data_IF_461255663287
#
_entry.id   IF_461255663287
#
_cell.length_a   1.000
_cell.length_b   1.000
_cell.length_c   1.000
_cell.angle_alpha   90.00
_cell.angle_beta   90.00
_cell.angle_gamma   90.00
#
_symmetry.space_group_name_H-M   'P 1'
#
loop_
_entity.id
_entity.type
_entity.pdbx_description
1 polymer ?
#
# COMPACT_ATOMS: atom_id res chain seq x y z
N UNK A 1 11.64 -11.75 4.41
CA UNK A 1 10.71 -10.19 5.14
C UNK A 1 9.52 -10.21 4.55
N UNK A 2 8.44 -9.82 6.00
CA UNK A 2 7.44 -9.58 5.25
C UNK A 2 6.51 -8.55 5.99
N UNK A 3 6.22 -7.24 5.38
CA UNK A 3 5.61 -6.11 5.66
C UNK A 3 4.17 -5.90 5.18
N UNK A 4 3.77 -5.57 6.25
CA UNK A 4 2.14 -4.76 6.22
C UNK A 4 1.84 -3.69 6.50
N UNK A 5 1.49 -2.79 5.16
CA UNK A 5 1.16 -1.64 5.38
C UNK A 5 -0.36 -1.57 5.58
N UNK A 6 -0.59 -0.59 6.71
CA UNK A 6 -1.65 -0.29 7.57
C UNK A 6 -1.97 1.14 7.32
N UNK A 7 -3.34 0.91 6.79
CA UNK A 7 -4.07 2.44 7.15
C UNK A 7 -5.60 2.28 7.79
N UNK A 8 -6.38 3.38 7.87
CA UNK A 8 -7.88 3.25 8.15
C UNK A 8 -8.86 2.41 7.65
N UNK A 9 -8.87 2.89 6.33
CA UNK A 9 -9.57 1.87 5.34
C UNK A 9 -9.03 0.60 4.49
N UNK A 10 -7.65 0.87 4.16
CA UNK A 10 -6.59 0.19 3.24
C UNK A 10 -7.54 0.47 1.64
N UNK A 11 -7.47 2.19 1.66
CA UNK A 11 -7.89 2.13 0.39
C UNK A 11 -7.39 3.32 -0.06
N UNK A 12 -6.23 3.56 0.02
CA UNK A 12 -4.87 4.88 -0.48
C UNK A 12 -4.03 4.55 -0.21
N UNK A 13 -3.41 5.02 0.86
CA UNK A 13 -2.14 5.02 1.37
C UNK A 13 -1.49 3.74 1.53
N UNK A 14 -1.96 2.82 2.21
CA UNK A 14 -1.53 1.81 2.57
C UNK A 14 -1.31 0.55 1.38
N UNK A 15 -2.13 0.80 0.23
CA UNK A 15 -1.93 -0.07 -1.40
C UNK A 15 -0.66 0.79 -2.17
N UNK A 16 -0.75 1.90 -1.86
CA UNK A 16 0.50 2.68 -2.71
C UNK A 16 1.50 2.37 -2.15
N UNK A 17 1.47 2.54 -0.43
CA UNK A 17 3.01 2.14 -0.07
C UNK A 17 3.22 0.23 -0.23
N UNK A 18 2.53 -0.37 -0.29
CA UNK A 18 2.71 -1.58 -0.51
C UNK A 18 3.45 -1.97 -1.89
N UNK A 19 2.60 -1.70 -2.91
CA UNK A 19 3.32 -1.70 -4.20
C UNK A 19 4.46 -0.77 -4.50
N UNK A 20 4.97 0.03 -3.78
CA UNK A 20 6.02 0.79 -4.23
C UNK A 20 7.28 0.12 -3.82
N UNK A 21 6.67 -0.38 -2.10
CA UNK A 21 7.67 -1.23 -1.31
C UNK A 21 8.29 -2.24 -2.18
N UNK A 22 7.10 -3.09 -2.84
CA UNK A 22 7.58 -4.57 -3.80
C UNK A 22 8.14 -3.92 -4.94
N UNK A 23 7.83 -3.04 -5.30
CA UNK A 23 9.09 -2.27 -6.17
C UNK A 23 10.47 -1.96 -6.21
N UNK A 24 10.31 -1.42 -4.85
CA UNK A 24 11.57 -0.92 -4.73
C UNK A 24 12.71 -1.63 -4.18
N UNK A 25 12.31 -2.99 -3.28
CA UNK A 25 12.66 -4.10 -3.33
C UNK A 25 13.06 -4.93 -4.95
N UNK A 26 11.99 -5.20 -5.52
CA UNK A 26 12.77 -6.16 -6.49
C UNK A 26 13.95 -4.94 -7.36
N UNK A 27 13.52 -3.75 -7.53
CA UNK A 27 14.60 -2.17 -8.23
C UNK A 27 16.23 -2.93 -7.36
N UNK A 28 16.15 -2.93 -5.66
CA UNK A 28 17.35 -3.08 -5.31
C UNK A 28 18.07 -4.65 -5.42
N UNK A 29 17.46 -5.51 -5.83
CA UNK A 29 17.39 -6.90 -5.56
C UNK A 29 17.53 -7.34 -4.25
N UNK A 30 17.02 -6.64 -3.89
CA UNK A 30 16.54 -7.17 -1.93
C UNK A 30 15.38 -7.95 -1.78
N UNK A 31 16.06 -9.18 -2.27
CA UNK A 31 15.46 -11.35 -2.15
C UNK A 31 14.31 -11.21 -0.75
N UNK A 32 13.28 -11.95 -1.02
CA UNK A 32 12.85 -12.52 -0.14
C UNK A 32 11.69 -11.33 0.58
N UNK A 33 11.80 -10.75 0.12
CA UNK A 33 10.35 -9.46 0.16
C UNK A 33 9.50 -9.60 0.07
N UNK A 34 8.40 -9.44 0.66
CA UNK A 34 6.57 -9.48 0.21
C UNK A 34 6.04 -8.34 1.06
N UNK A 35 5.49 -8.13 0.31
CA UNK A 35 4.58 -6.92 1.00
C UNK A 35 3.29 -6.94 0.85
N UNK A 36 2.48 -6.72 1.71
CA UNK A 36 1.05 -7.06 1.56
C UNK A 36 0.14 -5.28 2.36
N UNK A 37 -0.81 -5.02 2.35
CA UNK A 37 -1.57 -4.03 2.80
C UNK A 37 -2.98 -4.69 3.56
N UNK A 38 -3.29 -3.78 4.84
CA UNK A 38 -4.65 -3.95 5.35
C UNK A 38 -4.88 -2.79 6.11
N UNK A 39 -6.30 -2.27 6.54
CA UNK A 39 -6.77 -1.48 7.11
C UNK A 39 -7.54 -2.02 8.37
N UNK A 40 -7.60 -0.96 9.49
CA UNK A 40 -8.38 -1.77 10.40
C UNK A 40 -10.25 -1.84 9.91
N UNK A 41 -10.56 -1.10 9.09
CA UNK A 41 -11.74 -1.35 8.30
C UNK A 41 -11.03 -1.69 7.03
N UNK A 42 -12.38 -2.72 6.24
CA UNK A 42 -11.84 -2.60 4.62
C UNK A 42 -13.30 -2.39 4.03
N UNK A 43 -12.77 -1.19 2.71
CA UNK A 43 -13.83 -0.67 1.91
C UNK A 43 -13.68 -0.78 0.79
N UNK A 44 -12.81 0.08 0.13
CA UNK A 44 -12.29 -0.49 -1.32
C UNK A 44 -11.19 0.27 -1.66
N UNK A 45 -10.35 -0.04 -2.81
CA UNK A 45 -9.11 0.66 -3.62
C UNK A 45 -9.77 1.82 -4.15
N UNK A 46 -9.11 2.83 -3.65
CA UNK A 46 -10.28 4.20 -4.22
C UNK A 46 -9.60 4.36 -5.66
N UNK A 47 -10.62 4.54 -6.57
CA UNK A 47 -10.17 4.78 -8.08
C UNK A 47 -9.46 6.16 -8.42
N UNK A 48 -9.38 6.76 -7.69
CA UNK A 48 -7.84 7.94 -8.09
C UNK A 48 -6.63 7.50 -7.78
N UNK A 49 -6.35 6.66 -6.33
CA UNK A 49 -5.19 5.87 -5.65
C UNK A 49 -4.67 4.48 -6.71
N UNK A 50 -6.01 4.06 -7.77
CA UNK A 50 -5.36 3.45 -8.50
C UNK A 50 -5.03 4.06 -9.73
N UNK A 51 -5.90 4.98 -10.34
CA UNK A 51 -5.46 6.25 -11.60
C UNK A 51 -3.42 6.46 -11.26
N UNK A 52 -3.35 7.01 -10.06
CA UNK A 52 -2.10 7.93 -9.71
C UNK A 52 -0.75 6.42 -10.15
N UNK A 53 -1.27 5.51 -9.41
CA UNK A 53 -0.14 4.37 -9.37
C UNK A 53 0.01 4.04 -10.95
N UNK A 54 -0.97 3.90 -12.09
CA UNK A 54 -0.75 3.93 -13.10
C UNK A 54 -0.26 5.09 -13.76
N UNK A 55 -0.53 5.88 -13.47
CA UNK A 55 0.48 7.13 -14.12
C UNK A 55 2.33 6.97 -13.70
N UNK A 56 2.07 6.67 -12.44
CA UNK A 56 3.29 5.82 -11.56
C UNK A 56 4.17 5.16 -12.09
N UNK A 57 3.83 4.31 -13.00
CA UNK A 57 3.97 3.62 -13.98
C UNK A 57 3.69 2.03 -14.08
N UNK A 58 2.87 1.66 -12.59
CA UNK A 58 2.28 0.28 -12.46
C UNK A 58 0.97 0.05 -13.32
N UNK A 59 1.30 -0.70 -13.75
CA UNK A 59 0.40 -1.96 -15.14
C UNK A 59 -0.92 -2.06 -13.95
N UNK A 60 -2.12 -1.73 -13.56
CA UNK A 60 -3.13 -1.75 -12.43
C UNK A 60 -3.96 -1.99 -13.06
N UNK A 61 -4.54 -3.23 -13.13
CA UNK A 61 -6.09 -3.93 -13.64
C UNK A 61 -6.94 -4.66 -13.06
N UNK A 62 -8.07 -4.74 -13.05
CA UNK A 62 -9.20 -4.88 -12.69
C UNK A 62 -8.93 -6.49 -13.11
N UNK A 63 -9.74 -7.08 -11.61
CA UNK A 63 -9.65 -8.98 -11.81
C UNK A 63 -10.69 -9.25 -11.49
N UNK A 64 -11.39 -8.14 -10.67
CA UNK A 64 -12.84 -8.74 -10.49
C UNK A 64 -13.99 -7.56 -10.19
N UNK A 65 -15.73 -7.83 -10.31
CA UNK A 65 -16.17 -6.94 -10.77
C UNK A 65 -17.12 -7.04 -9.34
N UNK A 66 -16.79 -6.09 -8.74
CA UNK A 66 -18.23 -5.85 -7.49
C UNK A 66 -17.64 -4.54 -6.71
N UNK A 67 -18.23 -4.56 -5.25
CA UNK A 67 -18.09 -3.53 -4.65
C UNK A 67 -16.60 -3.14 -4.01
N UNK A 68 -15.98 -3.92 -3.82
CA UNK A 68 -14.34 -4.18 -3.32
C UNK A 68 -13.74 -5.01 -4.52
N UNK A 69 -13.59 -4.19 -5.66
CA UNK A 69 -12.43 -5.34 -6.59
C UNK A 69 -11.20 -5.29 -6.19
N UNK A 70 -11.15 -6.60 -6.83
CA UNK A 70 -9.39 -6.94 -6.99
C UNK A 70 -9.00 -6.58 -7.80
N UNK A 71 -7.83 -6.36 -7.56
CA UNK A 71 -6.87 -5.83 -8.57
C UNK A 71 -5.51 -6.78 -8.91
N UNK A 72 -4.85 -6.90 -10.02
CA UNK A 72 -3.58 -7.34 -10.05
C UNK A 72 -2.78 -6.28 -10.76
N UNK A 73 -1.97 -6.21 -9.68
CA UNK A 73 -0.58 -4.32 -10.09
C UNK A 73 0.63 -5.42 -10.82
N UNK A 74 1.15 -5.15 -11.40
CA UNK A 74 2.74 -5.21 -12.34
C UNK A 74 3.21 -4.20 -11.74
N UNK A 75 4.28 -4.73 -11.07
CA UNK A 75 5.16 -3.39 -10.63
C UNK A 75 7.08 -4.00 -10.54
N UNK A 76 7.11 -4.94 -12.31
CA UNK A 76 8.34 -5.85 -13.08
C UNK A 76 8.19 -6.72 -13.38
N UNK A 77 8.87 -6.35 -15.00
CA UNK A 77 8.21 -7.37 -16.01
C UNK A 77 8.34 -8.83 -15.69
N UNK A 78 9.27 -9.03 -14.89
CA UNK A 78 10.16 -10.15 -14.77
C UNK A 78 9.33 -11.20 -13.37
N UNK A 79 8.66 -10.20 -12.94
CA UNK A 79 8.33 -11.11 -11.76
C UNK A 79 6.12 -11.02 -11.65
N UNK A 80 5.62 -11.75 -10.96
CA UNK A 80 4.34 -12.07 -10.45
C UNK A 80 3.67 -11.07 -10.29
N UNK A 81 2.90 -10.41 -10.78
CA UNK A 81 1.63 -9.56 -10.23
C UNK A 81 1.48 -9.92 -9.00
N UNK A 82 0.80 -9.00 -8.26
CA UNK A 82 0.15 -8.90 -6.74
C UNK A 82 -1.13 -8.58 -6.91
N UNK A 83 -1.94 -8.87 -6.24
CA UNK A 83 -3.41 -8.91 -5.48
C UNK A 83 -3.72 -8.18 -5.31
N UNK A 84 -4.43 -6.38 -5.33
CA UNK A 84 -4.64 -6.29 -4.44
C UNK A 84 -5.97 -6.15 -4.32
N UNK A 85 -6.71 -5.68 -3.20
CA UNK A 85 -7.70 -5.49 -2.52
C UNK A 85 -7.98 -4.95 -1.29
N UNK A 86 -9.12 -4.17 -1.06
CA UNK A 86 -9.06 -3.59 0.37
C UNK A 86 -9.59 -4.84 1.51
N UNK A 87 -8.89 -5.24 2.18
CA UNK A 87 -9.48 -6.01 3.44
C UNK A 87 -8.26 -5.78 5.08
N UNK A 88 -8.81 -6.35 6.16
CA UNK A 88 -8.69 -5.89 7.16
C UNK A 88 -7.16 -6.52 7.36
N UNK A 89 -6.41 -5.76 8.34
CA UNK A 89 -4.53 -5.84 8.61
C UNK A 89 -4.80 -7.47 8.97
N UNK A 90 -6.19 -8.51 9.69
CA UNK A 90 -5.88 -9.88 9.96
C UNK A 90 -6.46 -10.46 9.07
N UNK A 91 -6.71 -10.02 7.66
CA UNK A 91 -7.27 -11.14 6.70
C UNK A 91 -5.86 -12.33 6.57
N UNK A 92 -7.00 -13.21 6.83
CA UNK A 92 -6.34 -14.61 5.86
C UNK A 92 -5.45 -14.61 4.89
N UNK A 93 -5.46 -13.70 3.66
CA UNK A 93 -4.43 -13.38 2.83
C UNK A 93 -3.11 -12.84 3.28
N UNK A 94 -3.18 -11.70 4.64
CA UNK A 94 -2.19 -11.62 4.98
C UNK A 94 -1.60 -12.21 6.14
N UNK A 95 -0.22 -11.99 6.45
CA UNK A 95 0.86 -13.25 7.55
C UNK A 95 0.00 -13.13 9.43
N UNK A 96 -0.42 -14.13 9.51
CA UNK A 96 -0.83 -14.19 11.16
C UNK A 96 0.53 -13.42 12.24
N UNK A 97 1.39 -13.78 11.57
CA UNK A 97 2.87 -13.43 12.75
C UNK A 97 3.86 -13.48 11.69
N UNK A 98 5.50 -12.86 12.52
CA UNK A 98 6.41 -12.85 12.00
C UNK A 98 6.42 -11.22 10.63
N UNK A 99 5.30 -10.37 10.84
CA UNK A 99 5.66 -9.72 10.08
C UNK A 99 5.97 -8.07 10.35
N UNK A 100 6.42 -6.89 9.81
CA UNK A 100 6.75 -6.02 9.84
C UNK A 100 5.47 -4.71 9.73
N UNK A 101 4.89 -4.41 10.80
CA UNK A 101 3.58 -3.48 10.61
C UNK A 101 4.36 -2.11 10.03
N UNK A 102 3.71 -1.69 9.14
CA UNK A 102 4.20 -0.17 8.31
C UNK A 102 2.88 0.70 8.90
N UNK A 103 2.58 1.65 9.74
CA UNK A 103 1.57 2.33 9.84
C UNK A 103 1.43 3.36 8.87
N UNK A 104 0.84 3.53 7.80
CA UNK A 104 0.56 4.46 6.50
C UNK A 104 -0.52 5.75 6.94
N UNK A 105 -0.71 5.86 8.61
CA UNK A 105 -1.75 7.09 8.69
C UNK A 105 -1.20 7.37 10.06
N UNK A 106 -1.44 8.61 10.29
CA UNK A 106 -1.74 8.88 11.80
C UNK A 106 -2.60 8.11 12.63
N UNK A 107 -4.02 8.19 11.98
CA UNK A 107 -5.47 7.74 12.69
C UNK A 107 -4.93 6.72 13.45
N UNK A 108 -4.81 5.54 11.98
CA UNK A 108 -4.43 3.89 11.91
C UNK A 108 -3.12 3.71 13.47
N UNK A 109 -2.56 4.86 13.46
CA UNK A 109 -1.22 4.65 14.21
C UNK A 109 -1.87 4.58 16.00
N UNK A 110 -2.69 5.78 15.89
CA UNK A 110 -3.12 6.32 17.36
C UNK A 110 -4.22 4.92 17.43
N UNK A 111 -4.89 4.77 16.53
CA UNK A 111 -6.21 3.99 17.25
C UNK A 111 -5.71 2.43 17.09
N UNK A 112 -4.09 1.80 16.76
CA UNK A 112 -3.92 0.55 16.68
C UNK A 112 -2.72 0.58 17.01
N UNK A 113 -2.50 0.87 18.49
CA UNK A 113 -1.24 1.17 19.40
C UNK A 113 -0.48 -0.60 19.15
N UNK A 114 -1.37 -1.41 19.01
CA UNK A 114 -0.79 -2.70 18.87
C UNK A 114 -1.11 -3.56 17.89
N UNK A 115 -0.59 -3.99 17.44
CA UNK A 115 -0.89 -4.95 15.70
C UNK A 115 -0.45 -6.67 16.32
N UNK A 116 -1.61 -7.53 16.52
CA UNK A 116 -1.32 -8.46 16.83
C UNK A 116 -0.31 -9.38 15.85
N UNK A 117 0.34 -10.15 16.26
CA UNK A 117 1.59 -10.68 14.98
C UNK A 117 2.49 -9.90 14.77
N UNK A 118 2.68 -9.15 14.63
CA UNK A 118 3.38 -8.17 14.33
C UNK A 118 5.14 -7.88 15.48
N UNK A 119 6.16 -8.39 14.48
CA UNK A 119 7.60 -8.12 15.18
C UNK A 119 8.02 -7.37 15.48
N UNK A 120 7.30 -6.15 14.54
CA UNK A 120 7.85 -4.67 15.22
C UNK A 120 6.94 -3.88 14.08
N UNK A 121 6.50 -2.56 15.00
CA UNK A 121 5.61 -1.72 14.16
C UNK A 121 6.05 -0.57 14.02
N UNK A 122 6.05 0.05 13.33
CA UNK A 122 6.62 1.20 12.47
C UNK A 122 5.73 2.46 12.35
N UNK A 123 5.80 3.86 12.57
CA UNK A 123 4.93 4.46 11.95
C UNK A 123 5.93 5.37 11.30
N UNK A 124 5.23 5.18 9.47
CA UNK A 124 5.56 5.96 8.36
C UNK A 124 4.51 6.55 7.88
N UNK A 125 4.02 7.66 8.64
CA UNK A 125 2.79 8.55 8.50
C UNK A 125 2.83 9.55 6.81
N UNK A 126 2.07 9.50 6.27
CA UNK A 126 1.14 10.05 4.82
C UNK A 126 0.10 10.86 5.07
N UNK A 127 0.29 12.50 4.59
CA UNK A 127 -0.94 13.15 5.06
C UNK A 127 -1.85 12.33 3.81
N UNK A 128 -2.99 12.07 4.13
CA UNK A 128 -4.55 11.64 3.38
C UNK A 128 -5.04 12.83 1.94
N UNK A 129 -4.34 12.60 0.73
CA UNK A 129 -4.97 12.86 0.04
C UNK A 129 -6.48 12.59 -0.35
N UNK A 130 -7.33 12.21 0.27
CA UNK A 130 -8.97 12.24 0.29
C UNK A 130 -9.02 13.47 0.79
N UNK A 131 -9.16 14.69 0.90
CA UNK A 131 -9.11 16.12 1.25
C UNK A 131 -9.91 16.71 -0.16
N UNK A 132 -8.75 16.09 -1.42
CA UNK A 132 -9.03 16.80 -2.59
C UNK A 132 -10.10 15.88 -3.57
N UNK A 133 -10.75 14.66 -2.96
CA UNK A 133 -12.00 14.11 -3.70
C UNK A 133 -12.77 15.15 -3.86
N UNK A 134 -12.92 14.98 -5.39
CA UNK A 134 -13.77 15.37 -6.06
C UNK A 134 -13.99 17.20 -6.85
N UNK A 135 -12.83 16.83 -6.06
CA UNK A 135 -12.04 18.78 -6.69
C UNK A 135 -11.49 18.64 -7.66
N UNK A 136 -11.23 19.95 -8.65
CA UNK A 136 -10.38 19.84 -9.73
C UNK A 136 -8.74 19.28 -9.69
N UNK A 137 -7.94 19.30 -8.56
CA UNK A 137 -6.83 18.80 -8.23
C UNK A 137 -6.57 17.37 -7.19
N UNK A 138 -7.73 16.71 -7.31
CA UNK A 138 -7.75 15.20 -6.67
C UNK A 138 -6.73 14.37 -7.83
N UNK A 139 -6.47 14.84 -8.88
CA UNK A 139 -5.63 13.63 -9.66
C UNK A 139 -4.28 14.33 -9.30
N UNK A 140 -3.87 15.64 -9.22
CA UNK A 140 -2.34 15.80 -9.38
C UNK A 140 -2.68 15.66 -7.62
N UNK A 141 -2.74 15.71 -6.50
CA UNK A 141 -2.81 15.67 -4.82
C UNK A 141 -2.53 14.32 -5.23
N UNK A 142 -3.22 13.32 -5.35
CA UNK A 142 -3.08 11.96 -5.60
C UNK A 142 -1.88 11.99 -6.29
N UNK A 143 -1.07 11.66 -7.04
CA UNK A 143 -0.05 11.02 -7.85
C UNK A 143 0.88 11.90 -6.84
N UNK A 144 1.23 13.46 -6.64
CA UNK A 144 2.13 13.79 -6.19
C UNK A 144 2.42 12.93 -4.45
N UNK A 145 1.25 12.56 -4.03
CA UNK A 145 1.35 11.46 -2.75
C UNK A 145 1.86 9.85 -2.88
N UNK A 146 1.33 9.52 -4.13
CA UNK A 146 2.14 8.49 -5.04
C UNK A 146 3.32 8.62 -5.20
N UNK A 147 4.08 9.13 -5.74
CA UNK A 147 5.24 9.73 -6.34
C UNK A 147 6.12 10.10 -4.57
N UNK A 148 5.94 10.73 -3.85
CA UNK A 148 6.21 11.03 -2.40
C UNK A 148 6.51 9.53 -1.83
N UNK A 149 5.25 8.89 -1.29
CA UNK A 149 5.75 7.50 -1.12
C UNK A 149 6.85 6.29 -1.74
N UNK A 150 6.76 6.37 -3.00
CA UNK A 150 7.72 5.64 -3.69
C UNK A 150 9.01 6.47 -3.74
N UNK A 151 9.55 7.84 -3.24
CA UNK A 151 10.62 8.15 -3.37
C UNK A 151 11.36 7.50 -2.34
N UNK A 152 10.32 7.59 -1.02
CA UNK A 152 10.78 7.16 0.67
C UNK A 152 10.98 5.72 0.09
N UNK A 153 10.27 4.66 0.11
CA UNK A 153 10.36 3.50 -0.76
C UNK A 153 11.48 3.10 -1.15
N UNK A 154 11.82 3.62 -2.11
CA UNK A 154 13.10 3.90 -2.71
C UNK A 154 14.53 3.78 -1.96
N UNK A 155 13.97 5.29 -1.18
CA UNK A 155 15.10 5.89 -0.15
C UNK A 155 15.84 4.38 0.65
N UNK A 156 14.51 4.11 1.25
CA UNK A 156 14.39 2.75 2.51
C UNK A 156 15.22 1.55 1.95
N UNK A 157 14.87 0.70 0.58
CA UNK A 157 15.14 -0.18 0.01
C UNK A 157 16.44 0.15 -0.45
N UNK A 158 16.96 1.27 -0.98
CA UNK A 158 18.34 1.79 -0.87
C UNK A 158 19.57 1.37 -0.26
N UNK A 159 19.10 1.15 1.14
CA UNK A 159 19.50 1.10 2.79
C UNK A 159 19.85 -0.50 3.27
N UNK A 160 19.10 -0.69 2.10
CA UNK A 160 19.16 -2.43 2.72
C UNK A 160 20.36 -3.59 1.97
#
# INVERSE_FOLDING_TARGET
IELVFICTHNSRRSHMAQLWAQAAAAHFAVDKVTTYSGGTEATAFYPAAVKAMQKAGFEVAKSSEDQNPKYNAVYADDRKPVEVWSKKYDDAANPASGFGAIMTCSDADGDCPFVAGAEKRIAITYEDPKASDGTAQQEEVYLERALQIGREMLYVFSKV
#
